data_IF_070221891990
#
_entry.id   IF_070221891990
#
_cell.length_a   1.000
_cell.length_b   1.000
_cell.length_c   1.000
_cell.angle_alpha   90.00
_cell.angle_beta   90.00
_cell.angle_gamma   90.00
#
_symmetry.space_group_name_H-M   'P 1'
#
loop_
_entity.id
_entity.type
_entity.pdbx_description
1 polymer ?
#
# COMPACT_ATOMS: atom_id res chain seq x y z
N UNK A 1 20.78 -37.24 0.46
CA UNK A 1 19.33 -37.09 1.37
C UNK A 1 18.76 -35.49 0.86
N UNK A 2 17.77 -35.61 0.07
CA UNK A 2 17.49 -34.25 -0.35
C UNK A 2 16.72 -33.55 0.97
N UNK A 3 17.09 -32.42 1.13
CA UNK A 3 16.50 -31.93 2.66
C UNK A 3 14.60 -31.63 1.95
N UNK A 4 14.01 -32.07 2.38
CA UNK A 4 12.66 -31.73 2.26
C UNK A 4 11.71 -30.52 2.55
N UNK A 5 12.43 -29.72 3.05
CA UNK A 5 12.34 -28.37 3.31
C UNK A 5 13.10 -27.79 3.14
N UNK A 6 13.66 -27.36 1.94
CA UNK A 6 14.68 -26.99 0.98
C UNK A 6 13.67 -25.50 0.97
N UNK A 7 13.60 -24.57 1.26
CA UNK A 7 12.45 -23.29 1.19
C UNK A 7 12.93 -22.53 -0.17
N UNK A 8 13.96 -23.27 -0.72
CA UNK A 8 14.33 -22.55 -2.39
C UNK A 8 13.59 -23.23 -3.34
N UNK A 9 12.96 -24.28 -2.85
CA UNK A 9 12.39 -25.52 -4.44
C UNK A 9 11.19 -25.18 -4.19
N UNK A 10 10.49 -25.63 -5.55
CA UNK A 10 9.01 -25.80 -5.60
C UNK A 10 8.66 -27.05 -5.32
N UNK A 11 7.60 -27.29 -4.42
CA UNK A 11 7.45 -28.77 -4.16
C UNK A 11 6.17 -28.78 -4.78
N UNK A 12 5.59 -30.26 -5.04
CA UNK A 12 3.75 -30.47 -5.56
C UNK A 12 3.41 -31.04 -4.59
N UNK A 13 1.89 -30.88 -3.89
CA UNK A 13 1.08 -32.04 -3.64
C UNK A 13 0.53 -32.99 -4.98
N UNK A 14 0.67 -34.26 -4.87
CA UNK A 14 0.20 -35.27 -5.95
C UNK A 14 -1.14 -35.99 -5.26
N UNK A 15 -2.21 -35.69 -6.02
CA UNK A 15 -3.58 -36.22 -5.75
C UNK A 15 -2.95 -37.68 -5.94
N UNK A 16 -4.08 -38.64 -5.23
CA UNK A 16 -4.13 -39.81 -5.40
C UNK A 16 -4.03 -40.74 -6.81
N UNK A 17 -4.44 -39.87 -7.73
CA UNK A 17 -4.16 -40.09 -9.42
C UNK A 17 -3.16 -40.34 -9.78
N UNK A 18 -1.92 -39.32 -8.90
CA UNK A 18 -0.10 -39.12 -9.83
C UNK A 18 -0.15 -37.63 -10.77
N UNK A 19 -1.65 -36.80 -10.30
CA UNK A 19 -1.81 -35.48 -10.82
C UNK A 19 -1.53 -34.57 -9.60
N UNK A 20 -0.73 -33.04 -10.79
CA UNK A 20 -0.37 -32.29 -9.46
C UNK A 20 -1.47 -31.39 -9.63
N UNK A 21 -1.81 -31.32 -7.96
CA UNK A 21 -3.01 -30.85 -7.63
C UNK A 21 -2.62 -29.23 -6.94
N UNK A 22 -1.42 -29.48 -6.21
CA UNK A 22 -1.14 -27.35 -5.66
C UNK A 22 0.78 -27.68 -5.40
N UNK A 23 1.25 -26.19 -5.63
CA UNK A 23 2.34 -26.25 -5.67
C UNK A 23 2.77 -25.49 -4.65
N UNK A 24 3.91 -26.01 -3.41
CA UNK A 24 4.26 -25.30 -2.26
C UNK A 24 5.45 -24.36 -3.00
N UNK A 25 5.09 -23.10 -2.65
CA UNK A 25 6.53 -22.20 -2.93
C UNK A 25 6.92 -21.53 -2.31
N UNK A 26 8.22 -21.01 -2.45
CA UNK A 26 8.70 -20.21 -1.25
C UNK A 26 8.02 -18.66 -1.38
N UNK A 27 7.79 -18.20 -0.33
CA UNK A 27 7.46 -16.84 0.11
C UNK A 27 7.42 -15.51 -1.19
N UNK A 28 9.00 -15.67 -1.07
CA UNK A 28 9.69 -14.67 -2.02
C UNK A 28 9.28 -14.84 -4.11
N UNK A 29 9.34 -16.36 -3.78
CA UNK A 29 9.08 -16.44 -5.47
C UNK A 29 7.26 -16.55 -6.03
N UNK A 30 6.54 -16.76 -5.05
CA UNK A 30 4.90 -16.45 -4.86
C UNK A 30 5.22 -14.38 -4.68
N UNK A 31 5.95 -13.89 -4.18
CA UNK A 31 5.84 -12.64 -4.43
C UNK A 31 5.94 -12.06 -5.96
N UNK A 32 6.88 -12.48 -6.53
CA UNK A 32 7.56 -12.14 -7.36
C UNK A 32 6.29 -12.61 -8.89
N UNK A 33 5.81 -13.98 -8.55
CA UNK A 33 4.75 -14.40 -9.67
C UNK A 33 3.61 -13.55 -9.34
N UNK A 34 3.00 -12.62 -8.12
CA UNK A 34 2.10 -11.67 -8.24
C UNK A 34 2.25 -10.35 -9.25
N UNK A 35 3.88 -10.08 -8.95
CA UNK A 35 4.41 -8.92 -9.32
C UNK A 35 4.45 -9.19 -10.67
N UNK A 36 4.88 -10.32 -11.67
CA UNK A 36 4.62 -10.53 -12.85
C UNK A 36 3.25 -10.86 -13.36
N UNK A 37 2.17 -11.08 -12.77
CA UNK A 37 0.66 -11.06 -12.86
C UNK A 37 0.45 -9.92 -13.24
N UNK A 38 0.92 -8.86 -12.40
CA UNK A 38 0.05 -6.90 -12.48
C UNK A 38 1.22 -6.45 -14.04
N UNK A 39 2.06 -7.28 -13.98
CA UNK A 39 2.40 -6.40 -15.17
C UNK A 39 1.84 -7.05 -16.44
N UNK A 40 1.42 -8.57 -16.37
CA UNK A 40 0.96 -8.75 -17.94
C UNK A 40 -0.73 -8.77 -17.86
N UNK A 41 -1.08 -8.29 -16.81
CA UNK A 41 -2.79 -8.17 -16.32
C UNK A 41 -3.04 -7.04 -16.68
N UNK A 42 -3.09 -6.58 -17.86
CA UNK A 42 -3.67 -5.41 -18.23
C UNK A 42 -5.47 -5.04 -17.18
N UNK A 43 -5.58 -5.22 -15.97
CA UNK A 43 -6.74 -5.55 -15.06
C UNK A 43 -6.14 -5.09 -14.27
N UNK A 44 -6.40 -3.81 -13.46
CA UNK A 44 -6.30 -3.46 -12.17
C UNK A 44 -6.83 -4.56 -11.07
N UNK A 45 -5.94 -5.07 -10.37
CA UNK A 45 -6.96 -5.71 -9.63
C UNK A 45 -7.80 -5.42 -8.40
N UNK A 46 -8.65 -6.20 -8.22
CA UNK A 46 -9.82 -5.65 -7.45
C UNK A 46 -10.01 -4.27 -6.85
N UNK A 47 -10.74 -3.44 -7.42
CA UNK A 47 -10.88 -1.80 -7.23
C UNK A 47 -10.65 -2.10 -5.54
N UNK A 48 -9.56 -1.89 -4.77
CA UNK A 48 -9.65 -1.82 -3.53
C UNK A 48 -10.89 -1.04 -3.09
N UNK A 49 -11.68 -2.06 -1.57
CA UNK A 49 -13.02 -0.73 -0.40
C UNK A 49 -12.18 0.47 -0.65
N UNK A 50 -11.71 1.30 -1.20
CA UNK A 50 -10.79 2.39 -1.17
C UNK A 50 -11.88 3.87 -1.48
N UNK A 51 -12.79 3.99 -0.30
CA UNK A 51 -13.70 5.04 -0.69
C UNK A 51 -13.16 6.73 -1.48
N UNK A 52 -11.82 6.26 -0.93
CA UNK A 52 -10.75 7.94 -1.61
C UNK A 52 -9.19 7.30 -2.23
N UNK A 53 -9.17 8.49 -2.92
CA UNK A 53 -8.04 9.06 -3.99
C UNK A 53 -7.14 9.66 -3.64
N UNK A 54 -5.91 9.91 -3.90
CA UNK A 54 -5.07 10.89 -3.59
C UNK A 54 -4.14 10.79 -4.71
N UNK A 55 -4.06 11.71 -5.46
CA UNK A 55 -3.19 12.18 -6.76
C UNK A 55 -2.54 13.43 -6.80
N UNK A 56 -1.02 12.98 -6.43
CA UNK A 56 -0.11 14.18 -6.56
C UNK A 56 1.26 13.84 -7.79
N UNK A 57 1.45 14.69 -8.54
CA UNK A 57 2.47 14.91 -9.27
C UNK A 57 2.47 13.25 -9.92
N UNK A 58 2.91 12.67 -10.04
CA UNK A 58 3.36 10.87 -10.54
C UNK A 58 2.87 10.11 -10.14
N UNK A 59 2.12 10.38 -9.04
CA UNK A 59 2.15 9.35 -8.08
C UNK A 59 0.44 9.15 -7.59
N UNK A 60 -0.19 7.67 -6.95
CA UNK A 60 -1.35 7.64 -7.08
C UNK A 60 -1.94 6.85 -5.86
N UNK A 61 -2.76 7.33 -5.13
CA UNK A 61 -2.49 6.03 -3.65
C UNK A 61 -3.88 6.11 -3.66
N UNK A 62 -4.77 4.92 -2.84
CA UNK A 62 -6.10 4.95 -2.52
C UNK A 62 -5.86 4.31 -1.37
N UNK A 63 -7.04 4.61 -0.46
CA UNK A 63 -7.17 4.27 0.81
C UNK A 63 -8.62 5.06 1.06
N UNK A 64 -9.05 4.39 2.49
CA UNK A 64 -10.69 4.54 3.44
C UNK A 64 -9.77 4.89 4.78
N UNK A 65 -10.79 5.70 5.56
CA UNK A 65 -10.73 6.15 6.67
C UNK A 65 -10.97 4.82 7.96
N UNK A 66 -10.29 4.62 8.43
CA UNK A 66 -10.41 4.09 9.90
C UNK A 66 -10.96 4.55 11.43
N UNK A 67 -11.72 3.72 12.03
CA UNK A 67 -12.14 4.52 13.49
C UNK A 67 -13.10 5.41 13.20
N UNK A 68 -12.84 6.23 14.49
CA UNK A 68 -14.21 7.72 14.68
C UNK A 68 -13.46 8.82 13.89
N UNK A 69 -14.36 9.54 13.21
CA UNK A 69 -14.76 10.62 12.40
C UNK A 69 -13.89 11.38 12.56
N UNK A 70 -14.18 11.98 14.30
CA UNK A 70 -13.32 12.52 14.57
C UNK A 70 -12.16 13.13 14.74
N UNK A 71 -11.00 11.80 14.81
CA UNK A 71 -9.62 11.50 14.85
C UNK A 71 -9.64 10.23 13.91
N UNK A 72 -9.89 9.92 12.70
CA UNK A 72 -9.86 8.89 11.47
C UNK A 72 -8.23 8.55 12.27
N UNK A 73 -8.13 6.97 11.68
CA UNK A 73 -7.13 6.38 11.34
C UNK A 73 -7.13 6.48 9.24
N UNK A 74 -6.26 5.67 9.00
CA UNK A 74 -6.41 5.99 6.97
C UNK A 74 -5.56 4.54 7.12
N UNK A 75 -6.25 3.79 6.14
CA UNK A 75 -5.41 2.54 5.09
C UNK A 75 -5.24 3.23 3.95
N UNK A 76 -3.90 2.85 3.72
CA UNK A 76 -3.44 2.82 2.10
C UNK A 76 -3.46 1.53 1.70
N UNK A 77 -4.19 1.38 0.60
CA UNK A 77 -4.28 0.22 0.27
C UNK A 77 -2.95 -0.54 -0.75
N UNK A 78 -2.59 -1.71 -1.14
CA UNK A 78 -1.74 -2.58 -1.72
C UNK A 78 -1.93 -1.68 -2.99
N UNK A 79 -0.58 -1.33 -4.00
CA UNK A 79 -0.60 -1.18 -5.48
C UNK A 79 -0.54 0.43 -5.69
N UNK A 80 -1.03 0.90 -4.70
CA UNK A 80 -0.84 2.73 -4.25
C UNK A 80 0.80 2.84 -4.21
N UNK A 81 1.00 4.17 -4.67
CA UNK A 81 2.51 4.86 -5.07
C UNK A 81 2.55 5.86 -4.53
N UNK A 82 3.75 6.18 -3.59
CA UNK A 82 4.78 7.10 -3.11
C UNK A 82 5.55 7.88 -3.58
N UNK A 83 6.02 8.96 -3.82
CA UNK A 83 6.93 9.56 -4.35
C UNK A 83 8.75 9.44 -3.96
N UNK A 84 9.15 9.22 -4.48
CA UNK A 84 10.91 8.72 -3.85
C UNK A 84 11.66 10.17 -3.23
N UNK A 85 10.93 11.48 -3.56
CA UNK A 85 11.04 12.83 -3.50
C UNK A 85 12.15 13.06 -2.44
N UNK A 86 13.05 14.41 -2.80
CA UNK A 86 14.21 14.54 -2.07
C UNK A 86 14.09 14.70 -0.64
N UNK A 87 15.10 13.75 0.00
CA UNK A 87 14.98 13.31 1.30
C UNK A 87 15.55 14.99 2.90
N UNK A 88 15.58 16.00 1.51
CA UNK A 88 15.96 16.72 2.34
C UNK A 88 14.87 18.10 2.65
N UNK A 89 13.69 17.82 1.92
CA UNK A 89 12.42 18.50 1.99
C UNK A 89 11.19 17.64 3.04
N UNK A 90 11.88 16.15 3.89
CA UNK A 90 10.98 15.62 4.08
C UNK A 90 11.13 15.75 5.94
N UNK A 91 10.01 16.24 5.99
CA UNK A 91 9.96 16.23 7.99
C UNK A 91 10.94 14.49 8.41
N UNK A 92 11.84 14.37 9.42
CA UNK A 92 12.55 13.26 9.39
C UNK A 92 11.97 12.57 10.17
N UNK A 93 10.65 12.79 10.91
CA UNK A 93 9.15 11.60 11.19
C UNK A 93 9.08 10.51 10.27
N UNK A 94 8.37 10.89 8.65
CA UNK A 94 8.37 10.58 7.72
C UNK A 94 9.33 10.16 6.79
N UNK A 95 10.53 10.41 7.30
CA UNK A 95 11.74 10.09 6.46
C UNK A 95 12.24 8.62 7.62
N UNK A 96 11.77 8.55 8.98
CA UNK A 96 11.86 7.61 9.55
C UNK A 96 10.80 6.33 9.04
N UNK A 97 9.60 6.75 9.00
CA UNK A 97 8.65 5.96 8.75
C UNK A 97 8.97 5.32 7.36
N UNK A 98 8.99 6.04 6.26
CA UNK A 98 9.58 5.52 4.86
C UNK A 98 10.54 4.41 5.03
N UNK A 99 11.98 4.85 5.42
CA UNK A 99 12.53 3.56 5.67
C UNK A 99 12.50 2.50 6.22
N UNK A 100 11.45 2.84 7.48
CA UNK A 100 11.06 1.35 8.48
C UNK A 100 10.04 0.53 7.37
N UNK A 101 8.82 1.43 6.49
CA UNK A 101 8.16 0.58 5.32
C UNK A 101 9.19 -0.38 4.56
N UNK A 102 10.56 0.46 3.67
CA UNK A 102 11.26 -0.12 3.29
C UNK A 102 11.57 -1.54 3.65
N UNK A 103 12.44 -0.94 4.86
CA UNK A 103 12.84 -2.42 5.43
C UNK A 103 12.02 -3.46 5.88
N UNK A 104 10.74 -2.86 6.19
CA UNK A 104 9.65 -4.08 6.37
C UNK A 104 8.65 -4.92 5.14
N UNK A 105 9.47 -4.20 3.77
CA UNK A 105 8.89 -4.30 2.78
C UNK A 105 7.48 -4.46 2.41
N UNK A 106 7.23 -3.26 2.74
CA UNK A 106 5.86 -2.58 2.85
C UNK A 106 5.55 -2.06 1.44
N UNK A 107 7.03 -1.22 1.22
CA UNK A 107 7.32 -0.13 0.56
C UNK A 107 8.19 -0.72 -0.27
N UNK A 108 8.53 -1.23 -1.45
CA UNK A 108 9.23 -1.33 -3.02
C UNK A 108 9.94 -0.68 -4.12
N UNK A 109 10.78 -0.12 -4.02
CA UNK A 109 10.99 0.95 -5.34
C UNK A 109 10.15 -0.04 -7.22
N UNK A 110 9.63 0.91 -7.00
CA UNK A 110 8.65 0.56 -8.71
C UNK A 110 9.71 1.42 -9.16
N UNK A 111 9.88 2.43 -9.70
CA UNK A 111 11.35 2.94 -10.60
C UNK A 111 12.22 4.78 -9.91
N UNK A 112 12.90 4.59 -10.57
CA UNK A 112 13.81 6.07 -10.01
C UNK A 112 12.97 7.46 -9.31
N UNK A 113 11.65 7.47 -9.31
CA UNK A 113 10.82 8.46 -8.86
C UNK A 113 9.73 8.03 -7.84
N UNK A 114 9.41 6.73 -7.37
CA UNK A 114 8.35 5.88 -7.38
C UNK A 114 8.58 4.82 -6.17
N UNK A 115 8.02 4.72 -5.37
CA UNK A 115 7.75 3.27 -4.53
C UNK A 115 6.49 3.04 -4.73
N UNK A 116 6.09 1.24 -4.33
CA UNK A 116 5.01 1.07 -4.05
C UNK A 116 4.34 -0.07 -3.29
N UNK A 117 3.31 0.07 -2.37
CA UNK A 117 2.92 -0.16 -1.34
C UNK A 117 2.55 -1.94 -1.67
N UNK A 118 3.34 -2.90 -1.42
CA UNK A 118 2.93 -4.38 -1.52
C UNK A 118 2.09 -5.12 -0.60
N UNK A 119 1.45 -4.23 -0.20
CA UNK A 119 0.69 -4.93 0.70
C UNK A 119 -0.19 -3.45 1.48
N UNK A 120 -1.58 -3.81 2.26
CA UNK A 120 -2.15 -2.51 2.76
C UNK A 120 -1.29 -1.78 4.52
N UNK A 121 -1.02 -0.53 4.55
CA UNK A 121 -0.96 -0.14 5.52
C UNK A 121 -1.62 0.77 6.27
N UNK A 122 -1.87 0.05 7.60
CA UNK A 122 -3.09 1.60 8.28
C UNK A 122 -2.14 2.11 8.95
N UNK A 123 -2.37 4.21 8.48
CA UNK A 123 -1.92 4.94 9.33
C UNK A 123 -2.53 5.36 10.38
N UNK A 124 -1.62 5.96 11.57
CA UNK A 124 -2.58 6.78 12.61
C UNK A 124 -3.25 8.32 12.09
N UNK A 125 -3.58 8.33 11.66
CA UNK A 125 -3.88 9.68 10.85
C UNK A 125 -4.01 9.77 9.05
N UNK A 126 -4.95 10.07 8.59
CA UNK A 126 -4.99 10.53 6.80
C UNK A 126 -3.74 11.95 6.68
N UNK A 127 -3.38 13.03 7.34
CA UNK A 127 -2.60 13.30 7.36
C UNK A 127 -1.18 12.79 7.03
N UNK A 128 -0.52 11.43 7.73
CA UNK A 128 0.43 11.25 8.41
C UNK A 128 0.25 10.06 6.93
N UNK A 129 -0.94 9.61 6.27
CA UNK A 129 -0.69 8.81 5.25
C UNK A 129 -0.76 9.96 3.77
N UNK A 130 -1.12 11.14 3.74
CA UNK A 130 -0.79 12.15 2.71
C UNK A 130 0.45 12.63 2.89
N UNK A 131 0.82 12.89 3.63
CA UNK A 131 2.57 13.53 4.21
C UNK A 131 3.77 12.54 3.20
N UNK A 132 3.57 11.26 3.68
CA UNK A 132 4.31 9.94 3.25
C UNK A 132 3.98 9.90 1.77
N UNK A 133 2.81 9.75 0.97
CA UNK A 133 2.40 9.77 -0.21
C UNK A 133 2.99 10.98 -1.20
N UNK A 134 2.66 11.97 -0.25
CA UNK A 134 3.43 13.47 -1.31
C UNK A 134 4.36 13.88 -0.90
N UNK A 135 5.46 12.96 -0.10
CA UNK A 135 6.71 13.47 0.19
C UNK A 135 7.05 14.70 1.24
N UNK A 136 5.85 15.26 1.12
CA UNK A 136 5.80 16.91 1.87
C UNK A 136 4.70 16.97 2.70
N UNK A 137 4.41 18.02 3.44
CA UNK A 137 3.62 18.41 4.23
C UNK A 137 2.49 18.38 3.71
N UNK A 138 0.61 17.91 3.67
CA UNK A 138 -0.31 18.01 3.56
C UNK A 138 -0.99 17.56 4.38
N UNK A 139 -2.30 18.41 4.54
CA UNK A 139 -3.76 18.21 5.24
C UNK A 139 -3.83 16.86 4.57
N UNK A 140 -4.41 15.71 5.27
CA UNK A 140 -5.24 14.48 5.04
C UNK A 140 -6.47 14.91 4.49
N UNK A 141 -7.13 16.00 5.80
CA UNK A 141 -8.73 15.91 5.12
C UNK A 141 -8.69 16.62 3.66
N UNK A 142 -7.68 17.59 3.29
CA UNK A 142 -7.98 18.33 2.17
C UNK A 142 -7.84 17.10 1.16
N UNK A 143 -6.39 16.35 1.36
CA UNK A 143 -6.24 15.49 0.04
C UNK A 143 -6.68 14.77 -0.46
N UNK A 144 -6.97 13.71 0.23
CA UNK A 144 -7.95 12.57 0.05
C UNK A 144 -9.25 12.67 -0.53
N UNK A 145 -9.71 12.16 -1.70
CA UNK A 145 -11.21 12.69 -2.29
C UNK A 145 -11.73 11.51 -2.97
N UNK A 146 -13.32 11.16 -2.84
CA UNK A 146 -13.67 10.35 -3.03
C UNK A 146 -14.28 10.09 -4.86
N UNK A 147 -14.32 9.67 -5.18
CA UNK A 147 -15.47 9.25 -6.21
C UNK A 147 -16.14 10.38 -7.09
N UNK A 148 -16.54 11.12 -6.39
CA UNK A 148 -17.19 12.68 -6.73
C UNK A 148 -16.69 13.83 -6.40
N UNK A 149 -15.21 13.72 -6.08
CA UNK A 149 -14.37 14.53 -6.21
C UNK A 149 -14.78 15.62 -4.39
N UNK A 150 -15.47 14.74 -3.50
CA UNK A 150 -15.38 15.75 -2.03
C UNK A 150 -14.08 14.62 -0.79
N UNK A 151 -13.59 15.83 -0.34
CA UNK A 151 -12.51 15.38 0.54
C UNK A 151 -13.45 14.80 1.60
N UNK A 152 -12.48 13.92 2.44
CA UNK A 152 -12.64 13.87 3.61
C UNK A 152 -13.14 14.31 4.90
N UNK A 153 -12.84 15.75 4.29
CA UNK A 153 -13.31 17.25 5.80
C UNK A 153 -14.54 17.26 5.01
N UNK A 154 -15.17 17.58 3.64
CA UNK A 154 -16.47 17.67 3.15
C UNK A 154 -17.61 16.60 3.60
N UNK A 155 -17.02 14.67 3.73
CA UNK A 155 -17.52 13.99 4.72
C UNK A 155 -17.66 13.57 6.11
N UNK A 156 -17.06 14.89 6.54
CA UNK A 156 -17.77 14.96 7.95
C UNK A 156 -16.08 14.54 8.79
N UNK A 157 -15.37 14.23 8.41
CA UNK A 157 -14.04 13.68 8.96
C UNK A 157 -13.41 14.90 9.93
N UNK A 158 -12.61 15.06 10.77
CA UNK A 158 -11.71 16.01 11.19
C UNK A 158 -12.93 17.05 12.17
N UNK A 159 -14.03 17.18 12.17
CA UNK A 159 -15.11 17.63 12.90
C UNK A 159 -14.77 17.51 14.36
N UNK A 160 -14.51 18.60 15.24
CA UNK A 160 -14.77 18.40 16.70
C UNK A 160 -16.28 18.25 17.05
N UNK A 161 -16.47 17.62 17.36
CA UNK A 161 -18.19 17.83 17.97
C UNK A 161 -17.95 18.37 19.08
N UNK A 162 -19.09 19.74 19.04
CA UNK A 162 -18.73 21.16 20.02
C UNK A 162 -18.78 20.41 21.43
N UNK A 163 -17.51 21.43 22.06
CA UNK A 163 -17.66 21.04 23.59
C UNK A 163 -19.05 21.36 24.17
#
# INVERSE_FOLDING_TARGET
MDDPLDLNKVSFIIDNDGNKSAAIIPIDLYQQLIALKSLISNQPEPEPSADFSFKVKHVKAWGFPQGKKSKPGFTIVKGSTIALGNADSLRPSILQLRNKLVEEHVLVKLDDERLQFMRDYAFASPSAAACLVASNARSGLDAWQDHWGRSLKQRGYGQKKGS
#
